data_IF_375763999993
#
_entry.id   IF_375763999993
#
_cell.length_a   1.000
_cell.length_b   1.000
_cell.length_c   1.000
_cell.angle_alpha   90.00
_cell.angle_beta   90.00
_cell.angle_gamma   90.00
#
_symmetry.space_group_name_H-M   'P 1'
#
loop_
_entity.id
_entity.type
_entity.pdbx_description
1 polymer ?
#
# COMPACT_ATOMS: atom_id res chain seq x y z
N UNK A 1 -3.94 6.76 -82.51
CA UNK A 1 -4.96 6.31 -81.13
C UNK A 1 -4.26 5.92 -80.80
N UNK A 2 -4.53 5.52 -79.29
CA UNK A 2 -3.84 4.58 -78.04
C UNK A 2 -5.08 4.68 -76.91
N UNK A 3 -6.03 4.02 -77.06
CA UNK A 3 -6.69 3.69 -75.74
C UNK A 3 -5.90 4.31 -74.58
N UNK A 4 -6.24 5.00 -73.67
CA UNK A 4 -5.63 4.98 -71.93
C UNK A 4 -6.71 4.38 -70.84
N UNK A 5 -5.85 3.82 -70.73
CA UNK A 5 -6.55 2.58 -69.21
C UNK A 5 -5.93 3.47 -68.37
N UNK A 6 -7.60 3.58 -67.70
CA UNK A 6 -7.41 4.27 -66.25
C UNK A 6 -7.35 3.06 -65.21
N UNK A 7 -5.72 2.99 -64.67
CA UNK A 7 -6.05 2.87 -63.13
C UNK A 7 -6.70 3.30 -62.35
N UNK A 8 -7.74 2.48 -61.50
CA UNK A 8 -8.50 2.67 -60.46
C UNK A 8 -7.22 2.27 -59.18
N UNK A 9 -7.06 3.12 -58.36
CA UNK A 9 -6.25 3.14 -57.68
C UNK A 9 -7.22 3.05 -56.01
N UNK A 10 -7.49 1.48 -55.20
CA UNK A 10 -8.11 1.50 -54.34
C UNK A 10 -7.72 2.27 -52.94
N UNK A 11 -8.18 3.47 -53.08
CA UNK A 11 -7.82 4.33 -51.52
C UNK A 11 -8.30 3.50 -50.86
N UNK A 12 -6.99 2.75 -49.64
CA UNK A 12 -7.41 2.50 -48.01
C UNK A 12 -8.08 3.41 -47.65
N UNK A 13 -9.41 3.42 -47.16
CA UNK A 13 -9.79 4.18 -46.09
C UNK A 13 -9.30 3.87 -44.69
N UNK A 14 -8.43 4.43 -44.39
CA UNK A 14 -8.17 3.95 -42.69
C UNK A 14 -9.08 4.56 -41.89
N UNK A 15 -9.56 3.70 -41.35
CA UNK A 15 -10.80 4.22 -39.93
C UNK A 15 -9.97 4.46 -39.10
N UNK A 16 -10.07 5.56 -39.04
CA UNK A 16 -9.15 6.49 -37.80
C UNK A 16 -10.02 6.25 -36.57
N UNK A 17 -10.09 5.46 -35.93
CA UNK A 17 -10.99 5.11 -34.88
C UNK A 17 -10.83 6.33 -33.99
N UNK A 18 -11.84 7.20 -33.81
CA UNK A 18 -12.17 8.28 -33.01
C UNK A 18 -10.92 8.48 -31.76
N UNK A 19 -10.28 9.01 -31.87
CA UNK A 19 -8.84 9.55 -30.84
C UNK A 19 -9.70 9.59 -29.69
N UNK A 20 -9.41 8.54 -29.09
CA UNK A 20 -9.57 8.85 -27.67
C UNK A 20 -8.72 10.34 -27.23
N UNK A 21 -9.07 11.24 -26.66
CA UNK A 21 -8.35 12.23 -25.83
C UNK A 21 -7.40 11.34 -24.97
N UNK A 22 -6.41 11.83 -25.01
CA UNK A 22 -5.31 11.59 -23.76
C UNK A 22 -6.16 12.65 -22.98
N UNK A 23 -6.35 12.25 -21.80
CA UNK A 23 -6.76 12.68 -20.48
C UNK A 23 -5.07 13.33 -20.04
N UNK A 24 -5.35 15.06 -19.65
CA UNK A 24 -3.74 15.94 -19.50
C UNK A 24 -2.99 14.85 -18.65
N UNK A 25 -1.48 15.50 -18.97
CA UNK A 25 -0.38 14.71 -17.75
C UNK A 25 -1.05 14.68 -16.56
N UNK A 26 -0.92 12.82 -16.49
CA UNK A 26 -2.00 13.04 -14.82
C UNK A 26 -1.00 13.01 -13.34
N UNK A 27 -1.19 14.25 -13.11
CA UNK A 27 -1.05 14.57 -11.79
C UNK A 27 -0.06 13.15 -11.08
N UNK A 28 1.45 13.21 -10.55
CA UNK A 28 1.81 12.08 -9.98
C UNK A 28 1.91 10.73 -10.61
N UNK A 29 1.36 10.53 -11.96
CA UNK A 29 1.59 8.63 -12.63
C UNK A 29 3.16 8.51 -13.14
N UNK A 30 3.29 7.41 -13.03
CA UNK A 30 4.17 6.65 -13.74
C UNK A 30 3.93 6.74 -15.02
N UNK A 31 4.63 7.22 -16.25
CA UNK A 31 4.40 6.54 -17.48
C UNK A 31 3.22 5.03 -17.93
N UNK A 32 2.45 4.92 -18.96
CA UNK A 32 1.04 4.79 -18.88
C UNK A 32 1.30 3.26 -17.79
N UNK A 33 0.38 3.28 -17.60
CA UNK A 33 -0.36 2.31 -16.51
C UNK A 33 -1.26 1.42 -16.85
N UNK A 34 -1.56 0.40 -17.29
CA UNK A 34 -2.96 -0.81 -17.67
C UNK A 34 -3.36 -1.25 -16.31
N UNK A 35 -4.35 -1.00 -15.94
CA UNK A 35 -5.61 -1.03 -15.16
C UNK A 35 -5.25 -2.55 -15.10
N UNK A 36 -5.33 -3.65 -14.41
CA UNK A 36 -5.89 -5.20 -14.25
C UNK A 36 -6.63 -5.23 -13.29
N UNK A 37 -7.50 -6.35 -13.70
CA UNK A 37 -8.82 -6.40 -12.88
C UNK A 37 -9.25 -8.10 -12.64
N UNK A 38 -8.07 -9.08 -12.91
CA UNK A 38 -8.83 -10.32 -13.19
C UNK A 38 -8.74 -10.90 -11.58
N UNK A 39 -10.11 -11.68 -11.62
CA UNK A 39 -10.16 -12.13 -10.00
C UNK A 39 -11.44 -13.22 -10.15
N UNK A 40 -11.52 -13.63 -11.62
CA UNK A 40 -12.62 -14.84 -11.85
C UNK A 40 -12.36 -16.13 -11.97
N UNK A 41 -10.84 -16.28 -12.06
CA UNK A 41 -10.57 -17.56 -12.67
C UNK A 41 -9.48 -18.41 -11.67
N UNK A 42 -8.95 -19.25 -11.93
CA UNK A 42 -8.26 -19.53 -10.51
C UNK A 42 -7.39 -19.21 -10.52
N UNK A 43 -6.48 -18.24 -11.32
CA UNK A 43 -5.50 -17.36 -11.11
C UNK A 43 -6.29 -15.96 -11.02
N UNK A 44 -5.28 -14.27 -10.41
CA UNK A 44 -5.54 -13.56 -10.37
C UNK A 44 -4.37 -12.91 -10.74
N UNK A 45 -4.58 -11.82 -11.47
CA UNK A 45 -3.98 -10.69 -11.91
C UNK A 45 -4.21 -9.49 -12.19
N UNK A 46 -3.72 -8.65 -10.95
CA UNK A 46 -4.68 -7.22 -10.44
C UNK A 46 -3.74 -6.41 -10.31
N UNK A 47 -3.79 -4.91 -11.13
CA UNK A 47 -2.82 -3.98 -10.85
C UNK A 47 -3.66 -2.67 -11.12
N UNK A 48 -3.50 -2.16 -9.19
CA UNK A 48 -4.27 -0.56 -9.62
C UNK A 48 -3.27 0.30 -10.57
N UNK A 49 -3.27 1.69 -10.82
CA UNK A 49 -2.84 2.79 -11.59
C UNK A 49 -3.43 4.30 -10.71
N UNK A 50 -2.52 5.14 -10.77
CA UNK A 50 -2.81 6.28 -9.95
C UNK A 50 -2.29 6.43 -8.61
N UNK A 51 -1.99 5.30 -8.10
CA UNK A 51 -1.59 4.85 -6.56
C UNK A 51 -0.06 5.44 -6.59
N UNK A 52 -0.04 6.73 -5.29
CA UNK A 52 1.00 7.48 -5.04
C UNK A 52 2.19 6.50 -4.33
N UNK A 53 3.60 6.89 -4.22
CA UNK A 53 4.35 6.38 -3.71
C UNK A 53 5.39 7.41 -2.96
N UNK A 54 4.17 8.12 -1.51
CA UNK A 54 4.83 8.84 -0.86
C UNK A 54 5.91 8.63 0.01
N UNK A 55 7.13 9.44 0.13
CA UNK A 55 8.16 9.05 1.51
C UNK A 55 7.39 9.13 2.60
N UNK A 56 7.72 8.59 3.67
CA UNK A 56 7.92 8.41 5.33
C UNK A 56 8.62 9.66 5.60
N UNK A 57 10.32 9.91 4.80
CA UNK A 57 11.02 10.34 5.65
C UNK A 57 10.68 12.10 5.16
N UNK A 58 10.80 13.16 5.93
CA UNK A 58 10.29 14.48 5.81
C UNK A 58 10.24 15.02 7.00
N UNK A 59 10.99 16.29 6.79
CA UNK A 59 11.47 17.26 7.72
C UNK A 59 10.19 17.46 8.47
N UNK A 60 10.24 17.90 9.30
CA UNK A 60 9.11 18.30 10.76
C UNK A 60 8.28 17.03 11.14
N UNK A 61 8.19 16.18 10.97
CA UNK A 61 7.95 14.95 11.55
C UNK A 61 9.14 14.55 12.42
N UNK A 62 7.72 13.67 13.67
CA UNK A 62 9.11 13.14 14.70
C UNK A 62 9.82 12.38 14.32
N UNK A 63 11.07 12.30 15.06
CA UNK A 63 12.15 11.73 14.07
C UNK A 63 12.54 11.46 12.74
N UNK A 64 12.29 12.77 12.36
CA UNK A 64 12.22 13.24 10.72
C UNK A 64 11.50 11.67 10.08
N UNK A 65 10.61 11.56 10.57
CA UNK A 65 9.55 10.26 10.01
C UNK A 65 9.25 8.57 9.74
N UNK A 66 10.81 8.54 10.97
CA UNK A 66 11.27 7.52 10.69
C UNK A 66 10.21 6.23 11.28
N UNK A 67 9.18 6.24 11.79
CA UNK A 67 8.20 5.52 12.05
C UNK A 67 6.83 5.96 11.87
N UNK A 68 6.87 6.68 10.45
CA UNK A 68 5.75 7.13 9.65
C UNK A 68 4.88 6.51 8.35
N UNK A 69 5.62 4.73 8.39
CA UNK A 69 5.16 3.99 7.10
C UNK A 69 3.92 3.98 7.41
N UNK A 70 2.98 3.45 8.52
CA UNK A 70 1.23 3.68 8.49
C UNK A 70 1.30 4.41 8.00
N UNK A 71 0.99 5.97 8.15
CA UNK A 71 0.21 7.06 8.40
C UNK A 71 0.97 8.07 5.95
N UNK A 72 1.56 7.27 6.14
CA UNK A 72 2.48 7.44 4.78
C UNK A 72 1.41 6.69 3.58
N UNK A 73 1.66 5.57 4.54
CA UNK A 73 1.04 4.39 3.30
C UNK A 73 -0.33 4.46 3.53
N UNK A 74 -1.51 5.26 4.19
CA UNK A 74 -2.26 5.47 4.01
C UNK A 74 -2.66 6.91 3.49
N UNK A 75 -1.73 7.58 3.27
CA UNK A 75 -2.06 8.58 2.68
C UNK A 75 -2.04 8.36 1.12
N UNK A 76 -1.11 7.24 0.46
CA UNK A 76 -1.23 6.90 -0.17
C UNK A 76 -2.93 6.51 -0.90
N UNK A 77 -3.25 5.59 0.35
CA UNK A 77 -4.44 4.85 -0.31
C UNK A 77 -5.49 6.11 -0.21
N UNK A 78 -5.66 6.64 0.58
CA UNK A 78 -6.70 8.14 0.24
C UNK A 78 -6.35 9.22 -1.14
N UNK A 79 -5.23 9.30 -1.27
CA UNK A 79 -4.71 9.88 -2.55
C UNK A 79 -5.35 9.71 -3.47
N UNK A 80 -5.24 7.96 -3.80
CA UNK A 80 -5.97 7.13 -4.78
C UNK A 80 -7.41 7.33 -4.71
N UNK A 81 -7.98 7.11 -3.62
CA UNK A 81 -9.44 7.02 -3.56
C UNK A 81 -10.03 9.11 -4.22
N UNK A 82 -8.70 9.73 -3.97
CA UNK A 82 -9.02 10.96 -3.90
C UNK A 82 -8.97 11.42 -5.22
N UNK A 83 -7.92 11.09 -5.70
CA UNK A 83 -7.37 11.01 -7.36
C UNK A 83 -8.27 10.46 -8.19
N UNK A 84 -8.28 9.09 -8.20
CA UNK A 84 -8.46 8.25 -9.37
C UNK A 84 -9.95 7.90 -9.18
N UNK A 85 -10.71 8.16 -8.03
CA UNK A 85 -12.23 7.94 -7.86
C UNK A 85 -12.86 9.29 -7.45
N UNK A 86 -12.21 10.23 -8.01
CA UNK A 86 -12.71 11.51 -7.54
C UNK A 86 -13.96 11.53 -5.98
N UNK A 87 -13.41 10.61 -5.10
CA UNK A 87 -13.79 10.89 -3.84
C UNK A 87 -13.40 11.81 -2.98
N UNK A 88 -14.75 12.75 -1.99
CA UNK A 88 -14.13 13.77 -1.49
C UNK A 88 -13.54 13.55 -0.01
N UNK A 89 -12.49 13.38 0.10
CA UNK A 89 -11.29 12.69 0.85
C UNK A 89 -10.33 14.11 1.74
N UNK A 90 -10.27 14.06 2.64
CA UNK A 90 -9.06 15.12 3.03
C UNK A 90 -9.55 15.67 4.27
N UNK A 91 -9.03 16.91 4.95
CA UNK A 91 -9.34 17.49 6.10
C UNK A 91 -9.76 19.11 5.62
N UNK A 92 -10.63 20.08 6.38
CA UNK A 92 -11.04 20.57 6.32
C UNK A 92 -10.90 21.43 4.76
N UNK A 93 -10.34 22.59 4.55
CA UNK A 93 -9.80 23.14 3.06
C UNK A 93 -9.28 21.86 2.20
N UNK A 94 -7.76 20.93 2.65
CA UNK A 94 -6.88 20.14 2.04
C UNK A 94 -7.69 19.10 1.48
N UNK A 95 -7.95 19.02 -0.27
CA UNK A 95 -8.49 17.70 -0.43
C UNK A 95 -7.67 17.11 -1.30
N UNK A 96 -7.06 15.79 -0.78
CA UNK A 96 -6.27 14.95 -1.33
C UNK A 96 -5.78 14.97 -2.91
N UNK A 97 -7.09 14.98 -3.45
CA UNK A 97 -7.00 14.62 -4.75
C UNK A 97 -6.73 16.25 -5.76
N UNK A 98 -6.45 17.00 -4.92
CA UNK A 98 -5.90 18.35 -5.69
C UNK A 98 -4.23 18.89 -5.45
N UNK A 99 -3.56 17.58 -5.03
CA UNK A 99 -2.30 17.42 -4.26
C UNK A 99 -1.54 16.60 -5.67
N UNK A 100 -0.32 16.72 -6.22
CA UNK A 100 0.89 16.41 -6.34
C UNK A 100 1.64 16.01 -5.68
N UNK A 101 2.01 14.54 -5.25
CA UNK A 101 2.45 14.44 -4.41
C UNK A 101 4.71 14.48 -5.19
N UNK A 102 4.33 14.35 -6.51
CA UNK A 102 5.61 14.78 -7.62
C UNK A 102 6.12 16.37 -7.23
N UNK A 103 5.24 17.67 -7.46
CA UNK A 103 4.97 18.61 -7.01
C UNK A 103 5.84 19.10 -5.87
N UNK A 104 6.69 19.97 -6.52
CA UNK A 104 7.77 20.57 -4.59
C UNK A 104 6.36 21.48 -4.18
N UNK A 105 5.58 22.25 -4.56
CA UNK A 105 4.65 23.49 -3.83
C UNK A 105 4.23 22.41 -3.05
N UNK A 106 3.81 21.29 -3.32
CA UNK A 106 2.75 20.46 -2.20
C UNK A 106 3.12 19.74 -1.10
N UNK A 107 4.62 19.50 -1.36
CA UNK A 107 5.23 18.61 -0.39
C UNK A 107 4.71 18.81 0.92
N UNK A 108 4.98 19.99 1.45
CA UNK A 108 4.81 20.66 3.01
C UNK A 108 3.38 20.10 3.22
N UNK A 109 2.09 20.48 2.03
CA UNK A 109 0.75 20.30 2.70
C UNK A 109 0.46 18.75 2.60
N UNK A 110 1.16 17.86 1.84
CA UNK A 110 1.53 16.26 1.99
C UNK A 110 2.28 16.20 3.60
N UNK A 111 2.94 16.62 3.41
CA UNK A 111 3.84 16.25 5.12
C UNK A 111 2.68 16.41 6.17
N UNK A 112 2.22 17.84 6.06
CA UNK A 112 0.79 17.81 7.09
C UNK A 112 0.08 17.08 7.06
N UNK A 113 -0.21 16.11 5.84
CA UNK A 113 -1.88 15.34 5.37
C UNK A 113 -0.96 13.94 6.20
N UNK A 114 0.35 13.36 6.44
CA UNK A 114 0.98 12.90 7.13
C UNK A 114 0.93 12.53 8.47
N UNK A 115 1.16 13.87 9.03
CA UNK A 115 1.23 13.87 10.20
C UNK A 115 -0.13 13.93 10.55
N UNK A 116 -1.15 14.36 9.93
CA UNK A 116 -2.75 14.69 10.91
C UNK A 116 -2.83 12.97 10.52
N UNK A 117 -2.70 12.11 9.89
CA UNK A 117 -2.69 11.26 9.53
C UNK A 117 -2.19 10.22 11.07
N UNK A 118 -1.53 10.85 11.17
CA UNK A 118 0.22 9.91 12.52
C UNK A 118 -1.25 10.77 13.58
N UNK A 119 -1.78 12.16 13.93
CA UNK A 119 -2.39 12.27 15.08
C UNK A 119 -3.77 11.47 14.59
N UNK A 120 -4.41 11.82 13.93
CA UNK A 120 -5.80 10.74 13.46
C UNK A 120 -5.28 9.24 13.94
N UNK A 121 -4.44 8.51 13.79
CA UNK A 121 -4.00 7.00 14.40
C UNK A 121 -3.49 7.21 15.63
N UNK A 122 -3.63 8.51 16.26
CA UNK A 122 -3.15 7.95 17.80
C UNK A 122 -1.45 7.68 17.81
N UNK A 123 -0.41 8.24 16.64
CA UNK A 123 0.99 7.89 16.78
C UNK A 123 1.50 8.32 17.92
N UNK A 124 2.79 6.90 18.45
CA UNK A 124 3.29 7.15 19.68
C UNK A 124 4.77 6.44 19.13
N UNK A 125 5.34 6.95 18.59
CA UNK A 125 6.61 5.96 17.61
C UNK A 125 6.21 4.66 16.77
N UNK A 126 4.93 4.82 16.23
CA UNK A 126 4.49 3.78 15.46
C UNK A 126 2.96 4.09 15.46
N UNK A 127 2.38 3.16 14.42
CA UNK A 127 0.80 3.18 14.17
C UNK A 127 0.37 1.37 14.44
N UNK A 128 -0.49 1.48 14.95
CA UNK A 128 -1.61 0.58 15.11
C UNK A 128 -2.24 0.52 13.93
N UNK A 129 -2.57 -0.81 13.13
CA UNK A 129 -3.90 -1.14 11.93
C UNK A 129 -5.12 -0.53 12.39
N UNK A 130 -5.60 -0.85 13.36
CA UNK A 130 -6.83 -0.80 13.78
C UNK A 130 -7.14 1.11 13.69
N UNK A 131 -5.92 1.73 14.39
CA UNK A 131 -6.31 3.60 14.62
C UNK A 131 -6.11 4.53 13.28
N UNK A 132 -4.91 3.08 12.12
CA UNK A 132 -5.15 3.43 10.91
C UNK A 132 -6.92 3.87 10.42
N UNK A 133 -7.21 3.09 10.80
CA UNK A 133 -8.60 2.47 10.53
C UNK A 133 -9.64 3.78 10.59
N UNK A 134 -9.69 4.20 12.12
CA UNK A 134 -10.24 5.19 12.67
C UNK A 134 -9.37 6.35 11.88
N UNK A 135 -8.14 6.90 11.40
CA UNK A 135 -7.90 8.06 11.17
C UNK A 135 -8.38 7.89 9.31
N UNK A 136 -8.48 6.92 8.70
CA UNK A 136 -9.68 6.74 7.45
C UNK A 136 -10.45 6.93 7.44
N UNK A 137 -11.48 7.07 8.66
CA UNK A 137 -13.25 7.10 8.50
C UNK A 137 -12.88 8.92 9.20
N UNK A 138 -12.14 9.58 10.00
CA UNK A 138 -12.04 10.56 10.00
C UNK A 138 -11.65 11.39 8.34
N UNK A 139 -10.60 11.07 7.85
CA UNK A 139 -10.77 11.88 6.35
C UNK A 139 -11.36 11.76 5.40
N UNK A 140 -12.33 10.31 5.22
CA UNK A 140 -13.50 9.87 4.50
C UNK A 140 -14.90 10.63 5.28
N UNK A 141 -14.73 11.53 6.02
CA UNK A 141 -16.00 11.95 6.63
C UNK A 141 -16.44 12.62 5.40
N UNK A 142 -15.68 13.77 4.64
CA UNK A 142 -16.75 14.55 4.00
C UNK A 142 -17.24 14.14 2.64
N UNK A 143 -16.63 12.54 2.52
CA UNK A 143 -17.19 11.58 1.61
C UNK A 143 -18.73 11.19 1.89
N UNK A 144 -18.78 10.32 3.18
CA UNK A 144 -19.51 10.24 4.24
C UNK A 144 -20.69 11.14 3.99
N UNK A 145 -20.56 12.42 4.37
CA UNK A 145 -21.47 13.31 4.18
C UNK A 145 -22.01 14.24 2.93
N UNK A 146 -20.92 13.15 1.92
CA UNK A 146 -21.89 13.51 0.54
C UNK A 146 -22.37 12.47 0.03
N UNK A 147 -23.16 11.26 0.74
CA UNK A 147 -23.54 10.30 0.38
C UNK A 147 -22.87 9.12 0.27
N UNK A 148 -21.34 9.43 0.19
CA UNK A 148 -21.14 7.62 -0.18
C UNK A 148 -20.39 6.73 0.98
N UNK A 149 -20.89 5.64 0.52
CA UNK A 149 -20.39 4.62 1.15
C UNK A 149 -19.19 4.40 1.71
N UNK A 150 -18.66 3.79 2.86
CA UNK A 150 -17.15 3.65 3.06
C UNK A 150 -17.45 1.93 4.05
N UNK A 151 -16.04 1.50 3.12
CA UNK A 151 -16.06 0.26 4.77
C UNK A 151 -14.63 -0.22 4.77
N UNK A 152 -14.32 -0.53 5.95
CA UNK A 152 -12.91 -1.04 6.24
C UNK A 152 -13.02 -2.19 6.75
N UNK A 153 -11.84 -2.59 6.92
CA UNK A 153 -11.21 -4.09 7.59
C UNK A 153 -9.83 -4.66 7.49
N UNK A 154 -9.59 -5.53 7.98
CA UNK A 154 -8.15 -6.12 8.17
C UNK A 154 -8.66 -7.47 7.81
N UNK A 155 -7.08 -8.12 7.44
CA UNK A 155 -7.08 -9.34 7.05
C UNK A 155 -5.88 -10.48 7.28
N UNK A 156 -5.72 -10.97 8.35
CA UNK A 156 -4.59 -11.58 9.34
C UNK A 156 -4.10 -13.17 8.45
N UNK A 157 -2.53 -13.15 8.14
CA UNK A 157 -2.52 -13.87 7.27
C UNK A 157 -2.36 -15.63 7.89
N UNK A 158 -2.52 -15.61 9.69
CA UNK A 158 -2.24 -16.76 10.05
C UNK A 158 -3.87 -17.44 10.49
N UNK A 159 -4.65 -16.38 10.29
CA UNK A 159 -6.09 -17.34 10.23
C UNK A 159 -7.42 -16.82 9.01
N UNK A 160 -6.64 -16.88 7.89
CA UNK A 160 -7.31 -16.38 6.95
C UNK A 160 -6.67 -17.64 5.30
N UNK A 161 -7.44 -18.43 5.21
CA UNK A 161 -7.50 -19.86 4.49
C UNK A 161 -6.51 -19.60 3.07
N UNK A 162 -7.03 -18.56 2.67
CA UNK A 162 -6.73 -17.97 1.02
C UNK A 162 -6.38 -16.87 1.29
N UNK A 163 -4.95 -16.17 1.87
CA UNK A 163 -4.89 -14.62 2.10
C UNK A 163 -4.54 -14.25 0.96
N UNK A 164 -4.32 -15.25 -0.15
CA UNK A 164 -3.83 -14.21 -1.51
C UNK A 164 -4.78 -14.02 -2.51
N UNK A 165 -6.22 -14.88 -2.59
CA UNK A 165 -7.48 -14.69 -3.21
C UNK A 165 -7.79 -13.09 -2.86
N UNK A 166 -7.98 -13.11 -0.83
CA UNK A 166 -8.71 -12.06 -0.50
C UNK A 166 -7.79 -10.96 -0.37
N UNK A 167 -6.51 -10.91 -0.33
CA UNK A 167 -5.75 -9.90 -1.14
C UNK A 167 -5.97 -9.27 -2.41
N UNK A 168 -5.99 -9.91 -3.39
CA UNK A 168 -6.26 -10.26 -4.40
C UNK A 168 -8.11 -9.23 -5.01
N UNK A 169 -9.06 -9.94 -4.50
CA UNK A 169 -10.39 -9.45 -4.01
C UNK A 169 -10.72 -7.97 -3.55
N UNK A 170 -9.41 -7.34 -2.52
CA UNK A 170 -9.57 -6.30 -1.73
C UNK A 170 -8.72 -5.30 -2.30
N UNK A 171 -7.50 -6.00 -3.29
CA UNK A 171 -6.90 -5.02 -4.20
C UNK A 171 -7.53 -4.28 -5.57
N UNK A 172 -8.25 -5.56 -5.64
CA UNK A 172 -9.08 -4.79 -6.77
C UNK A 172 -10.09 -3.77 -6.90
N UNK A 173 -10.44 -3.99 -5.99
CA UNK A 173 -11.45 -2.44 -5.49
C UNK A 173 -10.11 -0.93 -5.32
N UNK A 174 -9.23 -1.55 -4.86
CA UNK A 174 -8.19 -0.26 -4.53
C UNK A 174 -6.96 -0.53 -3.59
N UNK A 175 -6.06 0.17 -3.17
CA UNK A 175 -4.50 -0.35 -2.85
C UNK A 175 -5.15 -0.97 -1.13
N UNK A 176 -4.27 -1.62 -1.30
CA UNK A 176 -4.32 -1.80 0.44
C UNK A 176 -2.72 -1.70 0.98
N UNK A 177 -3.32 -1.38 2.37
CA UNK A 177 -1.43 -1.22 3.68
C UNK A 177 -1.35 -3.02 3.82
N UNK A 178 0.14 -3.13 3.65
CA UNK A 178 0.57 -4.80 4.23
C UNK A 178 1.35 -4.24 5.41
N UNK A 179 1.01 -5.41 6.08
CA UNK A 179 2.05 -5.25 7.36
C UNK A 179 2.98 -6.46 7.19
N UNK A 180 4.11 -6.00 7.72
CA UNK A 180 5.14 -6.88 7.58
C UNK A 180 6.13 -7.06 8.90
N UNK A 181 6.47 -7.90 9.84
CA UNK A 181 6.98 -7.86 10.77
C UNK A 181 8.49 -8.33 10.46
N UNK A 182 9.56 -7.63 11.13
CA UNK A 182 10.76 -8.24 11.13
C UNK A 182 11.06 -9.01 12.15
N UNK A 183 11.36 -10.37 11.82
CA UNK A 183 11.51 -11.11 12.41
C UNK A 183 12.93 -12.02 12.74
N UNK A 184 13.85 -12.23 13.46
CA UNK A 184 15.00 -12.64 13.70
C UNK A 184 14.90 -13.55 14.52
N UNK A 185 16.28 -14.39 14.70
CA UNK A 185 16.36 -15.67 14.86
C UNK A 185 15.76 -15.59 16.51
N UNK A 186 14.75 -16.75 16.95
CA UNK A 186 14.61 -16.51 18.31
C UNK A 186 15.42 -17.15 19.19
N UNK A 187 15.17 -17.61 20.54
CA UNK A 187 16.12 -18.05 21.93
C UNK A 187 16.33 -19.75 21.47
N UNK A 188 15.00 -20.86 20.72
CA UNK A 188 15.24 -22.00 20.24
C UNK A 188 15.95 -21.94 18.51
N UNK A 189 16.92 -22.94 18.29
CA UNK A 189 17.08 -23.29 17.25
C UNK A 189 15.89 -23.17 16.26
N UNK A 190 15.90 -23.00 15.40
CA UNK A 190 14.71 -23.23 14.07
C UNK A 190 13.71 -22.06 14.54
N UNK A 191 13.35 -21.20 15.56
CA UNK A 191 12.36 -20.13 16.41
C UNK A 191 12.84 -19.01 15.79
N UNK A 192 11.49 -18.07 15.24
CA UNK A 192 11.85 -17.01 15.37
C UNK A 192 10.70 -16.05 16.15
N UNK A 193 11.87 -14.69 16.53
CA UNK A 193 11.50 -13.73 17.08
C UNK A 193 10.91 -12.37 16.96
N UNK A 194 9.96 -12.15 16.90
CA UNK A 194 9.43 -10.63 16.39
C UNK A 194 9.89 -9.38 16.85
N UNK A 195 10.07 -8.51 15.93
CA UNK A 195 11.02 -7.40 16.52
C UNK A 195 10.36 -6.31 15.90
N UNK A 196 10.72 -5.41 15.37
CA UNK A 196 9.73 -4.30 14.57
C UNK A 196 8.64 -4.78 13.51
N UNK A 197 7.97 -4.02 13.15
CA UNK A 197 7.19 -3.67 11.81
C UNK A 197 7.15 -3.06 10.85
N UNK A 198 6.60 -3.34 9.44
CA UNK A 198 6.51 -1.95 8.59
C UNK A 198 5.40 -2.29 7.90
N UNK A 199 4.91 -1.00 7.52
CA UNK A 199 3.14 -0.57 6.77
C UNK A 199 3.90 -0.20 5.26
N UNK A 200 3.83 -0.96 4.43
CA UNK A 200 3.91 -0.88 2.65
C UNK A 200 2.29 -1.10 1.75
N UNK A 201 2.16 0.20 1.03
CA UNK A 201 1.48 0.01 -0.14
C UNK A 201 1.74 -1.02 -1.26
N UNK A 202 0.48 -1.78 -1.14
CA UNK A 202 0.27 -3.19 -2.32
C UNK A 202 -0.77 -2.40 -3.66
N UNK A 203 0.32 -2.21 -5.08
CA UNK A 203 -0.21 -1.74 -5.85
C UNK A 203 -0.67 -2.55 -7.05
N UNK A 204 0.01 -3.74 -7.18
CA UNK A 204 -0.18 -5.16 -8.09
C UNK A 204 -0.06 -6.22 -7.05
N UNK A 205 -0.48 -7.68 -7.27
CA UNK A 205 -0.62 -8.87 -7.31
C UNK A 205 -1.49 -9.81 -8.31
N UNK A 206 -0.15 -10.28 -8.48
CA UNK A 206 -0.17 -11.98 -9.37
C UNK A 206 -0.12 -13.16 -8.51
N UNK A 207 -1.26 -13.93 -8.86
CA UNK A 207 -1.43 -15.85 -8.26
C UNK A 207 -1.99 -16.28 -8.74
N UNK A 208 -2.54 -17.47 -7.50
CA UNK A 208 -3.61 -18.30 -7.62
C UNK A 208 -4.88 -18.09 -6.26
N UNK A 209 -5.56 -18.34 -6.80
CA UNK A 209 -6.41 -18.50 -5.68
C UNK A 209 -6.39 -19.81 -4.73
N UNK A 210 -6.43 -19.84 -3.20
CA UNK A 210 -5.24 -21.00 -2.59
C UNK A 210 -3.82 -21.25 -3.02
N UNK A 211 -3.21 -20.28 -3.29
CA UNK A 211 -1.97 -20.59 -4.05
C UNK A 211 -0.98 -20.27 -2.82
N UNK A 212 0.26 -21.26 -2.49
CA UNK A 212 1.72 -20.65 -1.88
C UNK A 212 2.77 -19.42 -2.07
N UNK A 213 2.39 -19.15 -3.10
CA UNK A 213 3.08 -18.08 -3.99
C UNK A 213 2.04 -16.56 -4.43
N UNK A 214 2.88 -15.60 -4.18
CA UNK A 214 2.20 -14.52 -4.93
C UNK A 214 2.88 -13.62 -5.48
N UNK A 215 2.96 -12.81 -6.43
CA UNK A 215 4.35 -11.70 -7.33
C UNK A 215 3.37 -10.18 -6.79
N UNK A 216 3.98 -9.26 -6.02
CA UNK A 216 3.35 -8.23 -5.51
C UNK A 216 4.67 -7.20 -6.28
N UNK A 217 3.45 -6.09 -6.41
CA UNK A 217 4.17 -4.70 -6.65
C UNK A 217 4.16 -3.83 -5.33
N UNK A 218 4.78 -3.09 -4.61
CA UNK A 218 5.03 -2.32 -3.47
C UNK A 218 5.17 -0.74 -3.70
N UNK A 219 4.59 -0.25 -2.94
CA UNK A 219 5.33 1.13 -2.75
C UNK A 219 5.48 1.46 -1.28
N UNK A 220 6.87 1.58 -0.79
CA UNK A 220 7.71 1.21 0.57
C UNK A 220 8.04 2.54 0.72
N UNK A 221 7.07 3.51 1.51
CA UNK A 221 7.78 4.67 1.80
C UNK A 221 8.74 4.59 3.04
N UNK A 222 9.31 3.81 3.43
CA UNK A 222 10.82 3.65 4.56
C UNK A 222 11.82 3.37 3.38
N UNK A 223 11.41 2.87 2.17
CA UNK A 223 12.60 2.50 1.51
C UNK A 223 13.29 3.67 0.35
N UNK A 224 12.57 5.45 -0.06
CA UNK A 224 13.05 6.11 -0.68
C UNK A 224 14.26 5.88 -1.24
N UNK A 225 14.34 5.54 -2.64
CA UNK A 225 15.53 5.92 -3.30
C UNK A 225 16.30 6.71 -2.91
N UNK A 226 16.24 7.86 -2.25
CA UNK A 226 17.49 8.82 -1.95
C UNK A 226 17.65 8.85 -0.30
N UNK A 227 16.89 8.04 0.04
CA UNK A 227 17.24 7.98 1.66
C UNK A 227 18.64 8.10 1.93
N UNK A 228 19.31 9.17 2.88
CA UNK A 228 20.26 9.61 3.66
C UNK A 228 21.51 10.30 2.39
N UNK A 229 20.50 10.40 1.60
CA UNK A 229 21.38 11.47 0.21
C UNK A 229 21.02 13.48 0.85
N UNK A 230 21.78 14.08 0.18
CA UNK A 230 21.74 15.51 0.74
C UNK A 230 19.98 16.18 0.15
N UNK A 231 19.25 16.72 0.97
CA UNK A 231 18.16 17.22 0.74
C UNK A 231 16.70 16.42 0.86
N UNK A 232 17.15 14.58 0.95
CA UNK A 232 15.70 13.74 0.98
C UNK A 232 14.64 13.83 1.99
N UNK A 233 14.94 14.66 3.29
CA UNK A 233 14.05 14.98 4.08
C UNK A 233 13.01 16.68 3.15
N UNK A 234 13.55 16.90 2.85
CA UNK A 234 12.78 18.17 1.96
C UNK A 234 11.70 18.02 0.43
N UNK A 235 12.51 16.95 -0.40
CA UNK A 235 11.89 16.63 -1.12
C UNK A 235 11.38 15.29 -1.34
N UNK A 236 9.72 15.32 -2.54
CA UNK A 236 9.73 13.98 -2.58
C UNK A 236 11.27 12.83 -3.64
N UNK A 237 10.85 12.00 -2.91
CA UNK A 237 11.75 10.72 -4.57
C UNK A 237 11.08 10.34 -5.34
N UNK A 238 11.60 9.80 -6.09
CA UNK A 238 11.14 9.16 -7.39
C UNK A 238 10.61 8.21 -7.31
N UNK A 239 9.15 7.74 -7.50
CA UNK A 239 8.32 7.15 -7.25
C UNK A 239 8.95 5.94 -7.85
N UNK A 240 8.84 4.40 -7.03
CA UNK A 240 9.21 3.05 -6.88
C UNK A 240 8.38 2.35 -6.79
N UNK A 241 7.98 1.53 -7.61
CA UNK A 241 7.52 0.46 -6.98
C UNK A 241 8.27 -0.87 -7.31
N UNK A 242 8.68 -1.93 -5.92
CA UNK A 242 9.27 -3.03 -5.95
C UNK A 242 8.69 -4.07 -5.93
N UNK A 243 9.62 -4.88 -6.81
CA UNK A 243 9.16 -5.64 -7.22
C UNK A 243 9.36 -7.42 -5.80
N UNK A 244 8.34 -7.84 -5.92
CA UNK A 244 8.67 -8.66 -4.26
C UNK A 244 7.50 -10.00 -4.22
N UNK A 245 8.18 -11.10 -3.83
CA UNK A 245 7.56 -12.27 -3.80
C UNK A 245 7.08 -12.25 -2.90
N UNK A 246 5.51 -13.12 -2.12
CA UNK A 246 4.96 -13.66 -1.06
C UNK A 246 5.24 -15.46 -1.38
N UNK A 247 5.64 -16.04 0.07
CA UNK A 247 5.60 -17.21 -0.15
C UNK A 247 5.34 -17.59 1.34
N UNK A 248 4.11 -18.87 1.18
CA UNK A 248 3.33 -19.00 2.65
C UNK A 248 4.36 -20.08 3.71
N UNK A 249 4.39 -19.72 4.53
CA UNK A 249 5.44 -20.52 5.40
C UNK A 249 4.79 -21.24 6.75
N UNK A 250 5.27 -22.30 7.29
CA UNK A 250 4.82 -22.17 8.91
C UNK A 250 6.47 -22.13 9.62
N UNK A 251 6.15 -21.22 10.24
CA UNK A 251 6.86 -20.82 11.16
C UNK A 251 6.79 -21.01 12.48
N UNK A 252 7.72 -21.58 13.69
CA UNK A 252 7.85 -21.47 15.28
C UNK A 252 7.90 -20.16 15.22
N UNK A 253 6.97 -19.37 15.81
CA UNK A 253 7.15 -17.90 16.68
C UNK A 253 7.41 -18.04 17.94
N UNK A 254 8.14 -17.28 18.23
CA UNK A 254 8.76 -17.59 20.06
C UNK A 254 7.70 -15.81 20.07
N UNK A 255 7.24 -15.87 20.93
CA UNK A 255 6.56 -14.70 22.24
C UNK A 255 6.97 -14.94 23.38
N UNK A 256 7.72 -13.33 23.93
CA UNK A 256 8.19 -12.70 25.09
C UNK A 256 6.85 -12.92 25.74
N UNK A 257 7.18 -13.25 27.45
CA UNK A 257 6.63 -12.88 28.39
C UNK A 257 6.62 -11.72 28.73
N UNK A 258 5.36 -10.99 28.79
CA UNK A 258 5.34 -9.35 28.95
C UNK A 258 5.10 -9.26 30.23
N UNK A 259 5.90 -8.18 30.76
CA UNK A 259 5.44 -7.93 32.05
C UNK A 259 4.31 -7.75 32.68
N UNK A 260 3.74 -7.69 33.43
CA UNK A 260 2.42 -6.60 34.16
C UNK A 260 2.70 -5.92 35.31
N UNK A 261 2.15 -4.75 34.90
CA UNK A 261 2.83 -3.64 35.60
C UNK A 261 2.22 -3.73 36.93
N UNK A 262 0.81 -4.21 37.25
CA UNK A 262 -0.02 -4.82 38.08
C UNK A 262 0.43 -5.71 39.07
N UNK A 263 1.45 -6.36 38.42
CA UNK A 263 1.62 -7.30 39.48
C UNK A 263 2.92 -7.17 40.22
N UNK A 264 3.73 -7.51 41.58
CA UNK A 264 4.85 -7.26 42.21
C UNK A 264 5.79 -8.30 41.60
N UNK A 265 5.52 -9.35 40.57
CA UNK A 265 6.83 -9.93 40.03
C UNK A 265 7.29 -9.65 38.84
N UNK A 266 8.47 -9.46 38.18
CA UNK A 266 8.51 -9.06 36.89
C UNK A 266 8.56 -10.50 35.79
N UNK A 267 7.50 -10.65 35.06
CA UNK A 267 7.07 -11.99 34.46
C UNK A 267 8.13 -11.90 33.05
N UNK A 268 8.81 -11.11 32.92
CA UNK A 268 9.37 -10.29 31.40
C UNK A 268 10.77 -11.45 31.50
N UNK A 269 10.89 -12.03 32.58
CA UNK A 269 11.91 -12.96 32.90
C UNK A 269 11.70 -14.37 32.97
N UNK A 270 10.34 -14.27 32.94
CA UNK A 270 9.92 -16.17 32.48
C UNK A 270 9.93 -16.33 31.11
N UNK A 271 10.06 -18.31 30.83
CA UNK A 271 10.56 -18.49 29.60
C UNK A 271 9.16 -18.03 28.43
N UNK A 272 9.46 -17.27 27.17
CA UNK A 272 8.04 -17.17 26.45
C UNK A 272 8.00 -18.44 25.62
N UNK A 273 6.67 -17.96 24.78
CA UNK A 273 5.69 -19.14 24.49
C UNK A 273 6.48 -19.75 22.92
N UNK A 274 5.84 -20.83 22.38
CA UNK A 274 6.22 -21.10 21.10
C UNK A 274 4.84 -21.38 20.57
N UNK A 275 4.35 -21.18 19.27
CA UNK A 275 3.55 -21.01 18.44
C UNK A 275 3.84 -21.46 16.75
N UNK A 276 3.39 -22.49 16.69
CA UNK A 276 3.42 -22.83 15.29
C UNK A 276 2.26 -21.87 14.61
N UNK A 277 2.84 -20.95 13.58
CA UNK A 277 2.19 -20.21 12.64
C UNK A 277 2.53 -19.61 11.44
N UNK A 278 1.42 -20.09 10.62
CA UNK A 278 1.12 -19.62 8.66
C UNK A 278 1.42 -18.61 9.38
N UNK A 279 2.60 -17.83 8.18
CA UNK A 279 2.83 -16.51 7.67
C UNK A 279 3.24 -16.36 5.94
N UNK A 280 3.09 -15.39 5.67
CA UNK A 280 3.78 -14.96 4.23
C UNK A 280 5.20 -14.62 4.17
N UNK A 281 6.01 -14.67 3.92
CA UNK A 281 7.43 -14.31 4.08
C UNK A 281 7.73 -13.77 2.68
N UNK A 282 8.00 -12.16 2.72
CA UNK A 282 8.34 -11.49 1.31
C UNK A 282 9.55 -11.66 1.54
N UNK A 283 9.82 -11.71 0.18
CA UNK A 283 11.36 -11.58 -0.17
C UNK A 283 11.51 -10.69 -1.69
N UNK A 284 12.27 -10.10 -1.74
CA UNK A 284 13.02 -9.27 -3.45
C UNK A 284 14.52 -8.52 -3.43
N UNK A 285 14.65 -7.70 -4.09
CA UNK A 285 15.80 -7.19 -3.87
C UNK A 285 16.48 -6.21 -2.86
N UNK A 286 15.46 -5.56 -2.45
CA UNK A 286 15.57 -4.50 -1.57
C UNK A 286 15.21 -5.44 -0.13
N UNK A 287 14.67 -6.39 -0.02
CA UNK A 287 14.46 -7.01 1.35
C UNK A 287 15.55 -8.26 1.83
N UNK A 288 16.62 -7.96 1.97
CA UNK A 288 18.03 -8.49 2.16
C UNK A 288 18.06 -7.93 3.97
N UNK A 289 18.65 -8.73 4.26
CA UNK A 289 19.31 -8.68 5.95
C UNK A 289 19.04 -9.43 6.45
N UNK A 290 19.13 -9.30 7.98
CA UNK A 290 19.49 -10.50 8.89
C UNK A 290 18.07 -11.06 9.83
N UNK A 291 16.99 -10.51 8.91
CA UNK A 291 15.90 -10.53 9.51
C UNK A 291 14.71 -11.39 8.61
N UNK A 292 13.98 -11.86 8.58
CA UNK A 292 12.68 -12.51 7.40
C UNK A 292 11.80 -11.30 7.65
N UNK A 293 11.43 -10.79 6.56
CA UNK A 293 10.17 -10.35 6.51
C UNK A 293 8.52 -10.83 6.48
N UNK A 294 7.80 -11.20 7.57
CA UNK A 294 6.63 -11.59 7.73
C UNK A 294 5.63 -11.34 7.31
N UNK A 295 4.30 -11.23 6.39
CA UNK A 295 3.24 -10.25 6.31
C UNK A 295 2.46 -11.19 7.42
N UNK A 296 2.05 -10.48 8.04
CA UNK A 296 1.38 -10.18 9.34
C UNK A 296 -0.53 -10.17 8.60
N UNK A 297 -0.93 -9.13 8.57
CA UNK A 297 -2.04 -8.69 8.06
C UNK A 297 -1.90 -7.97 6.93
N UNK A 298 -3.45 -7.01 6.35
CA UNK A 298 -3.36 -5.69 5.89
C UNK A 298 -4.80 -5.51 5.88
N UNK A 299 -4.44 -4.18 6.08
CA UNK A 299 -5.67 -3.48 6.02
C UNK A 299 -6.44 -3.22 4.70
N UNK A 300 -7.83 -3.29 4.46
CA UNK A 300 -8.24 -2.78 2.80
C UNK A 300 -9.44 -1.61 3.40
N UNK A 301 -9.34 -0.42 2.46
CA UNK A 301 -10.55 0.52 2.11
C UNK A 301 -10.82 0.50 1.09
N UNK A 302 -12.63 1.11 1.39
CA UNK A 302 -13.50 1.04 0.16
C UNK A 302 -14.58 1.76 0.41
N UNK A 303 -14.67 3.02 -0.88
CA UNK A 303 -15.40 3.95 -0.90
C UNK A 303 -16.79 3.43 -2.05
N UNK A 304 -17.74 3.57 -2.39
CA UNK A 304 -18.64 3.08 -3.71
C UNK A 304 -19.56 4.64 -3.33
N UNK A 305 -19.49 5.80 -4.81
CA UNK A 305 -20.16 6.62 -4.78
C UNK A 305 -22.10 6.37 -4.66
N UNK A 306 -22.39 7.48 -4.10
CA UNK A 306 -23.95 7.44 -3.94
C UNK A 306 -24.73 6.66 -5.21
N UNK A 307 -25.54 5.79 -4.94
CA UNK A 307 -26.42 5.21 -5.80
C UNK A 307 -27.48 6.40 -6.17
N UNK A 308 -27.85 7.00 -7.07
CA UNK A 308 -28.28 8.03 -7.60
C UNK A 308 -29.45 7.04 -9.15
#
# INVERSE_FOLDING_TARGET
MIRKAIIAAATLSTVVLPGIASADPIVGQPAPCVRLTDVTGPAFDVKQCGVSDVDQFRAGLENNGNAYCGPASLYNVLHYWGHEKNAPVGWQTTKTKNLDPMDQADYNVITNSIWRIGVDSSYNGGTKMSNLQTAWNIATKPARDAGWATAVGNINSKDTADFSGELAKKLNRGPVQMVYGRYSAGPQAGSLQRGGGHIVTVVAAKGSFNGSTVQLKLADPGRAGDHGSDGYLSTQSDYESLDVTLTKKTISQYSPVSDDADTPEDESLQPGTYTNVVRWELTGPRYVGSTRQMVETFNWFDMAPPVG
#
